data_IF_421202225027
#
_entry.id   IF_421202225027
#
_cell.length_a   1.000
_cell.length_b   1.000
_cell.length_c   1.000
_cell.angle_alpha   90.00
_cell.angle_beta   90.00
_cell.angle_gamma   90.00
#
_symmetry.space_group_name_H-M   'P 1'
#
loop_
_entity.id
_entity.type
_entity.pdbx_description
1 polymer ?
#
# COMPACT_ATOMS: atom_id res chain seq x y z
N UNK A 1 -49.29 22.97 -14.04
CA UNK A 1 -47.72 23.47 -14.50
C UNK A 1 -47.16 22.09 -14.16
N UNK A 2 -46.31 21.21 -14.73
CA UNK A 2 -45.42 19.96 -14.07
C UNK A 2 -44.18 20.43 -14.37
N UNK A 3 -43.51 20.35 -13.05
CA UNK A 3 -42.02 20.85 -13.52
C UNK A 3 -41.43 19.11 -13.43
N UNK A 4 -40.55 18.96 -15.01
CA UNK A 4 -40.09 17.67 -15.24
C UNK A 4 -38.51 17.71 -15.19
N UNK A 5 -38.38 17.36 -13.71
CA UNK A 5 -36.51 17.45 -13.34
C UNK A 5 -35.98 16.65 -14.38
N UNK A 6 -34.75 17.84 -15.48
CA UNK A 6 -33.86 17.40 -15.95
C UNK A 6 -32.92 16.48 -14.79
N UNK A 7 -32.52 15.25 -14.22
CA UNK A 7 -31.42 14.31 -13.91
C UNK A 7 -30.58 14.06 -14.91
N UNK A 8 -30.29 15.05 -15.52
CA UNK A 8 -28.47 14.74 -16.87
C UNK A 8 -27.45 14.90 -15.82
N UNK A 9 -27.16 14.48 -15.23
CA UNK A 9 -25.35 14.29 -14.77
C UNK A 9 -24.88 13.71 -16.08
N UNK A 10 -23.86 14.83 -16.61
CA UNK A 10 -22.81 13.93 -17.15
C UNK A 10 -21.62 13.53 -17.02
N UNK A 11 -22.14 12.12 -16.59
CA UNK A 11 -20.93 11.26 -15.79
C UNK A 11 -19.78 10.81 -17.16
N UNK A 12 -18.90 11.79 -16.60
CA UNK A 12 -17.53 11.26 -17.14
C UNK A 12 -17.18 9.93 -16.85
N UNK A 13 -16.92 8.62 -17.91
CA UNK A 13 -16.70 7.90 -17.58
C UNK A 13 -15.30 8.24 -17.53
N UNK A 14 -14.33 7.76 -16.29
CA UNK A 14 -13.47 7.46 -15.80
C UNK A 14 -13.21 6.06 -17.21
N UNK A 15 -12.12 6.35 -18.13
CA UNK A 15 -11.40 5.51 -19.23
C UNK A 15 -10.87 4.66 -18.59
N UNK A 16 -11.24 3.55 -18.48
CA UNK A 16 -9.98 2.37 -18.02
C UNK A 16 -9.42 1.97 -19.35
N UNK A 17 -7.96 1.97 -19.22
CA UNK A 17 -7.14 1.89 -19.56
C UNK A 17 -7.06 0.55 -20.34
N UNK A 18 -6.95 0.29 -21.21
CA UNK A 18 -6.93 -1.25 -21.93
C UNK A 18 -5.57 -1.77 -21.42
N UNK A 19 -5.25 -2.65 -20.86
CA UNK A 19 -4.13 -3.79 -20.79
C UNK A 19 -5.47 -4.84 -21.53
N UNK A 20 -4.67 -5.78 -22.19
CA UNK A 20 -4.75 -6.82 -23.06
C UNK A 20 -5.41 -8.13 -21.70
N UNK A 21 -6.07 -8.89 -22.27
CA UNK A 21 -6.45 -10.24 -21.54
C UNK A 21 -5.57 -10.94 -20.93
N UNK A 22 -4.37 -10.46 -20.46
CA UNK A 22 -3.49 -11.03 -19.81
C UNK A 22 -4.36 -10.87 -18.02
N UNK A 23 -4.75 -12.39 -17.29
CA UNK A 23 -4.26 -12.17 -15.99
C UNK A 23 -3.28 -11.41 -15.56
N UNK A 24 -3.96 -10.21 -15.03
CA UNK A 24 -2.45 -9.52 -14.23
C UNK A 24 -2.27 -10.19 -13.32
N UNK A 25 -0.78 -10.37 -12.69
CA UNK A 25 0.02 -10.97 -12.33
C UNK A 25 -1.08 -11.18 -10.92
N UNK A 26 -1.41 -12.31 -10.09
CA UNK A 26 -2.34 -12.26 -9.13
C UNK A 26 -1.49 -11.81 -7.55
N UNK A 27 -0.41 -10.71 -7.92
CA UNK A 27 0.38 -10.75 -6.59
C UNK A 27 1.25 -9.58 -6.48
N UNK A 28 1.01 -8.22 -7.17
CA UNK A 28 1.02 -7.01 -6.97
C UNK A 28 0.06 -6.28 -6.22
N UNK A 29 0.54 -6.27 -4.92
CA UNK A 29 -0.36 -5.17 -3.80
C UNK A 29 -1.13 -4.66 -4.45
N UNK A 30 -1.90 -4.72 -3.83
CA UNK A 30 -2.73 -3.20 -4.39
C UNK A 30 -2.82 -1.96 -3.43
N UNK A 31 -3.01 -0.97 -3.77
CA UNK A 31 -2.76 0.13 -3.18
C UNK A 31 -3.34 0.17 -1.91
N UNK A 32 -2.96 0.22 -0.45
CA UNK A 32 -3.66 0.32 0.12
C UNK A 32 -5.01 1.13 0.76
N UNK A 33 -5.97 0.65 0.66
CA UNK A 33 -7.05 1.32 1.46
C UNK A 33 -7.02 2.46 2.32
N UNK A 34 -7.60 3.42 2.35
CA UNK A 34 -7.59 4.49 3.34
C UNK A 34 -7.90 3.88 4.87
N UNK A 35 -9.14 3.24 4.84
CA UNK A 35 -10.08 2.93 6.41
C UNK A 35 -9.16 1.64 6.45
N UNK A 36 -8.30 0.97 5.60
CA UNK A 36 -7.53 -0.04 6.25
C UNK A 36 -6.30 0.63 7.47
N UNK A 37 -5.83 1.95 6.65
CA UNK A 37 -4.61 2.35 7.19
C UNK A 37 -5.20 2.37 8.64
N UNK A 38 -6.10 3.39 8.61
CA UNK A 38 -6.66 3.99 9.50
C UNK A 38 -7.00 2.69 10.82
N UNK A 39 -7.91 2.26 10.14
CA UNK A 39 -8.56 1.02 11.17
C UNK A 39 -7.05 0.41 11.99
N UNK A 40 -6.16 0.41 11.09
CA UNK A 40 -5.08 -0.53 11.59
C UNK A 40 -3.90 0.85 12.76
N UNK A 41 -4.43 1.90 12.16
CA UNK A 41 -3.90 3.02 13.49
C UNK A 41 -4.45 2.98 15.08
N UNK A 42 -6.02 3.30 14.83
CA UNK A 42 -6.98 3.29 16.11
C UNK A 42 -6.70 1.87 16.41
N UNK A 43 -6.62 0.61 15.95
CA UNK A 43 -6.14 -1.11 16.37
C UNK A 43 -4.80 -0.69 17.37
N UNK A 44 -3.48 0.03 16.37
CA UNK A 44 -2.05 -0.17 16.93
C UNK A 44 -2.05 0.46 18.62
N UNK A 45 -2.89 1.82 18.37
CA UNK A 45 -2.71 2.77 19.49
C UNK A 45 -3.94 2.15 20.67
N UNK A 46 -4.85 1.41 20.31
CA UNK A 46 -5.68 0.77 21.46
C UNK A 46 -4.83 -0.14 22.18
N UNK A 47 -4.25 -1.01 21.60
CA UNK A 47 -3.59 -1.96 21.58
C UNK A 47 -2.53 -1.60 22.70
N UNK A 48 -1.58 -0.68 22.11
CA UNK A 48 -0.43 0.20 22.84
C UNK A 48 -0.54 0.54 24.15
N UNK A 49 -2.20 1.05 24.08
CA UNK A 49 -2.62 1.50 25.71
C UNK A 49 -3.02 0.28 26.39
N UNK A 50 -2.99 -0.94 26.09
CA UNK A 50 -3.59 -2.69 26.45
C UNK A 50 -5.05 -2.67 26.76
N UNK A 51 -6.15 -1.34 26.17
CA UNK A 51 -7.40 -1.30 26.45
C UNK A 51 -7.88 -2.81 25.70
N UNK A 52 -9.18 -2.99 25.52
CA UNK A 52 -10.18 -3.75 24.95
C UNK A 52 -11.26 -3.20 24.46
N UNK A 53 -11.62 -3.60 23.23
CA UNK A 53 -12.71 -3.38 22.63
C UNK A 53 -13.71 -2.06 23.10
N UNK A 54 -14.38 -2.83 23.93
CA UNK A 54 -15.28 -2.84 25.25
C UNK A 54 -14.92 -1.35 25.97
N UNK A 55 -13.66 -1.29 26.13
CA UNK A 55 -13.31 0.25 26.93
C UNK A 55 -13.40 1.65 25.78
N UNK A 56 -13.17 1.07 24.19
CA UNK A 56 -12.96 2.20 23.27
C UNK A 56 -14.49 2.49 23.03
N UNK A 57 -14.94 1.65 23.06
CA UNK A 57 -16.62 1.45 22.74
C UNK A 57 -17.05 2.64 23.75
N UNK A 58 -17.17 2.01 25.11
CA UNK A 58 -17.76 2.88 25.87
C UNK A 58 -17.28 4.28 25.98
N UNK A 59 -16.28 4.74 25.85
CA UNK A 59 -15.20 5.77 26.04
C UNK A 59 -16.02 6.75 24.49
N UNK A 60 -16.28 6.21 23.28
CA UNK A 60 -16.07 6.66 22.19
C UNK A 60 -17.75 6.89 21.68
N UNK A 61 -18.66 6.00 22.67
CA UNK A 61 -20.13 5.47 22.43
C UNK A 61 -20.33 5.13 21.19
N UNK A 62 -19.45 4.48 20.28
CA UNK A 62 -19.47 3.63 19.22
C UNK A 62 -19.71 1.74 19.68
N UNK A 63 -20.79 1.34 18.84
CA UNK A 63 -20.77 -0.28 19.09
C UNK A 63 -19.41 -0.75 19.14
N UNK A 64 -19.23 -1.76 20.19
CA UNK A 64 -17.99 -2.84 19.92
C UNK A 64 -18.06 -3.29 18.32
N UNK A 65 -18.92 -4.17 17.94
CA UNK A 65 -19.23 -4.81 16.32
C UNK A 65 -18.68 -3.65 15.64
N UNK A 66 -19.03 -2.03 15.71
CA UNK A 66 -19.03 -1.22 14.59
C UNK A 66 -17.48 -1.05 14.81
N UNK A 67 -17.05 -0.67 16.07
CA UNK A 67 -15.66 -0.56 16.04
C UNK A 67 -14.65 -1.53 15.62
N UNK A 68 -15.00 -2.88 15.76
CA UNK A 68 -14.29 -4.03 15.33
C UNK A 68 -14.23 -3.90 14.01
N UNK A 69 -15.13 -3.64 13.41
CA UNK A 69 -15.35 -3.55 11.52
C UNK A 69 -14.47 -2.45 11.28
N UNK A 70 -14.66 -1.50 11.61
CA UNK A 70 -13.43 -0.07 11.69
C UNK A 70 -12.21 -0.64 11.73
N UNK A 71 -11.84 -1.01 12.90
CA UNK A 71 -10.41 -1.21 13.12
C UNK A 71 -9.27 -2.51 12.05
N UNK A 72 -10.69 -3.05 11.30
CA UNK A 72 -10.60 -4.11 10.37
C UNK A 72 -9.96 -3.77 9.09
N UNK A 73 -10.80 -2.40 8.38
CA UNK A 73 -11.28 -2.06 7.47
C UNK A 73 -12.26 -2.19 6.63
N UNK A 74 -12.94 -2.77 7.39
CA UNK A 74 -14.18 -3.78 6.76
C UNK A 74 -15.45 -2.08 6.34
N UNK A 75 -15.38 -1.19 7.07
CA UNK A 75 -16.17 -0.13 6.69
C UNK A 75 -15.28 1.17 6.20
N UNK A 76 -15.87 2.11 5.93
CA UNK A 76 -15.78 3.60 5.53
C UNK A 76 -16.44 4.10 6.81
N UNK A 77 -15.62 4.68 7.92
CA UNK A 77 -16.85 5.14 8.83
C UNK A 77 -16.60 6.90 8.90
N UNK A 78 -17.57 7.38 8.89
CA UNK A 78 -17.57 9.07 8.48
C UNK A 78 -16.94 10.07 9.62
N UNK A 79 -16.55 10.79 9.46
CA UNK A 79 -15.35 11.39 10.06
C UNK A 79 -15.61 11.96 11.68
N UNK A 80 -17.22 11.93 11.82
CA UNK A 80 -17.27 12.13 13.21
C UNK A 80 -17.22 11.04 14.10
N UNK A 81 -17.08 9.78 13.54
CA UNK A 81 -17.14 8.30 14.28
C UNK A 81 -15.31 8.18 14.05
N UNK A 82 -14.32 8.34 13.62
CA UNK A 82 -13.23 8.80 13.34
C UNK A 82 -12.36 9.80 14.61
N UNK A 83 -12.81 11.09 14.66
CA UNK A 83 -12.79 11.89 15.67
C UNK A 83 -13.14 11.45 17.06
N UNK A 84 -14.45 10.80 17.20
CA UNK A 84 -14.72 10.09 18.56
C UNK A 84 -13.55 9.01 19.03
N UNK A 85 -14.01 8.27 17.76
CA UNK A 85 -12.92 7.11 18.42
C UNK A 85 -11.17 7.55 18.89
N UNK A 86 -11.15 8.64 17.89
CA UNK A 86 -9.86 8.97 18.41
C UNK A 86 -9.40 9.72 20.15
N UNK A 87 -10.48 10.38 19.72
CA UNK A 87 -10.19 11.36 21.05
C UNK A 87 -10.46 10.29 21.98
N UNK A 88 -11.27 9.19 21.90
CA UNK A 88 -11.74 7.73 22.92
C UNK A 88 -10.10 7.44 23.18
N UNK A 89 -8.88 7.18 22.07
CA UNK A 89 -7.72 7.23 22.24
C UNK A 89 -6.59 8.47 22.87
N UNK A 90 -7.50 9.11 23.47
CA UNK A 90 -6.72 10.07 23.92
C UNK A 90 -6.24 11.01 22.16
N UNK A 91 -6.45 10.53 21.41
CA UNK A 91 -5.80 11.56 20.20
C UNK A 91 -6.18 12.47 19.18
N UNK A 92 -5.88 13.50 18.75
CA UNK A 92 -6.72 14.20 18.03
C UNK A 92 -6.62 13.73 16.15
N UNK A 93 -7.97 13.94 16.00
CA UNK A 93 -8.10 13.61 14.68
C UNK A 93 -6.57 13.69 13.55
N UNK A 94 -5.78 14.63 13.93
CA UNK A 94 -4.77 15.04 12.99
C UNK A 94 -3.86 14.07 13.28
N UNK A 95 -3.26 13.63 14.21
CA UNK A 95 -2.94 12.65 14.66
C UNK A 95 -3.02 11.15 13.99
N UNK A 96 -4.12 10.44 14.25
CA UNK A 96 -4.48 9.65 13.67
C UNK A 96 -4.13 9.72 12.02
N UNK A 97 -4.38 11.03 11.16
CA UNK A 97 -4.11 11.35 9.75
C UNK A 97 -2.91 11.21 9.60
N UNK A 98 -2.07 11.80 10.60
CA UNK A 98 -0.31 12.25 10.58
C UNK A 98 0.19 10.66 10.54
N UNK A 99 -0.43 10.10 11.14
CA UNK A 99 0.24 8.26 11.34
C UNK A 99 0.16 7.49 10.61
N UNK A 100 -1.57 7.32 9.55
CA UNK A 100 -2.16 6.71 8.35
C UNK A 100 -1.30 7.48 7.41
N UNK A 101 -0.97 8.35 6.80
CA UNK A 101 0.22 9.15 6.09
C UNK A 101 1.33 8.12 6.16
N UNK A 102 1.54 8.70 7.20
CA UNK A 102 3.42 7.97 7.21
C UNK A 102 3.30 6.42 6.82
N UNK A 103 2.24 5.58 7.60
CA UNK A 103 2.00 4.07 7.03
C UNK A 103 2.21 4.07 5.61
N UNK A 104 1.22 5.18 4.95
CA UNK A 104 0.76 4.91 3.26
C UNK A 104 2.43 4.99 2.62
N UNK A 105 2.61 5.73 2.87
CA UNK A 105 4.61 6.53 2.16
C UNK A 105 5.19 5.37 2.69
N UNK A 106 5.18 4.60 4.03
CA UNK A 106 6.43 3.50 4.08
C UNK A 106 5.83 2.29 3.39
N UNK A 107 4.53 2.03 3.28
CA UNK A 107 4.06 0.84 2.38
C UNK A 107 4.29 1.39 0.90
N UNK A 108 4.56 2.63 0.09
CA UNK A 108 4.49 2.94 -0.77
C UNK A 108 5.88 2.50 -1.76
N UNK A 109 6.45 3.30 -0.72
CA UNK A 109 8.24 3.44 -0.66
C UNK A 109 8.53 1.57 -0.75
N UNK A 110 7.93 0.99 0.41
CA UNK A 110 8.45 -0.12 0.27
C UNK A 110 7.89 -1.56 -0.99
N UNK A 111 7.01 -1.10 -1.26
CA UNK A 111 6.96 -1.29 -3.06
C UNK A 111 7.56 -0.75 -3.89
N UNK A 112 8.01 0.20 -3.86
CA UNK A 112 8.87 0.74 -5.12
C UNK A 112 10.49 0.10 -4.92
N UNK A 113 10.95 -0.71 -3.97
CA UNK A 113 11.76 -1.24 -3.67
C UNK A 113 11.86 -2.21 -4.38
N UNK A 114 10.59 -3.10 -3.86
CA UNK A 114 10.23 -4.46 -4.55
C UNK A 114 10.45 -4.79 -6.19
N UNK A 115 9.77 -3.64 -6.70
CA UNK A 115 9.70 -3.17 -8.63
C UNK A 115 10.74 -3.48 -8.56
N UNK A 116 11.67 -2.81 -8.30
CA UNK A 116 13.03 -1.80 -8.74
C UNK A 116 13.86 -3.12 -8.85
N UNK A 117 14.04 -3.93 -7.97
CA UNK A 117 14.34 -5.54 -7.60
C UNK A 117 14.05 -6.83 -8.53
N UNK A 118 12.89 -6.90 -8.90
CA UNK A 118 11.98 -7.79 -9.53
C UNK A 118 12.61 -7.00 -11.41
N UNK A 119 12.64 -5.71 -11.42
CA UNK A 119 12.93 -5.39 -12.71
C UNK A 119 14.43 -5.93 -13.40
N UNK A 120 15.20 -5.44 -12.18
CA UNK A 120 16.78 -5.80 -11.77
C UNK A 120 17.02 -7.37 -12.28
N UNK A 121 16.69 -8.35 -12.42
CA UNK A 121 16.40 -9.45 -12.18
C UNK A 121 15.98 -10.27 -13.77
N UNK A 122 15.42 -9.58 -14.28
CA UNK A 122 15.12 -9.91 -15.44
C UNK A 122 15.88 -9.31 -17.27
N UNK A 123 16.87 -8.15 -16.75
CA UNK A 123 17.72 -7.79 -17.37
C UNK A 123 19.49 -8.39 -17.49
N UNK A 124 18.89 -10.05 -17.43
CA UNK A 124 20.21 -10.92 -17.28
C UNK A 124 21.02 -11.02 -18.74
N UNK A 125 21.81 -9.91 -18.21
CA UNK A 125 23.10 -9.82 -19.17
C UNK A 125 23.88 -11.57 -18.95
N UNK A 126 23.80 -12.28 -20.61
CA UNK A 126 24.44 -13.33 -20.53
C UNK A 126 25.65 -12.75 -20.63
N UNK A 127 27.08 -13.49 -20.11
CA UNK A 127 28.12 -12.97 -19.78
C UNK A 127 28.59 -13.39 -21.16
N UNK A 128 29.03 -12.41 -22.06
CA UNK A 128 29.77 -13.48 -23.37
C UNK A 128 31.13 -13.46 -23.01
N UNK A 129 31.04 -15.10 -22.91
CA UNK A 129 33.05 -15.69 -22.65
C UNK A 129 33.83 -15.15 -23.81
N UNK A 130 34.54 -14.37 -23.74
CA UNK A 130 35.25 -13.95 -24.69
C UNK A 130 35.99 -15.08 -24.65
N UNK A 131 36.23 -16.21 -25.22
CA UNK A 131 37.15 -17.12 -25.30
C UNK A 131 37.99 -16.21 -26.07
N UNK A 132 39.26 -15.96 -25.56
CA UNK A 132 40.57 -15.20 -26.21
C UNK A 132 41.59 -16.81 -26.85
N UNK A 133 41.49 -17.40 -28.16
CA UNK A 133 42.44 -18.41 -28.37
C UNK A 133 43.58 -18.50 -27.80
N UNK A 134 44.59 -19.43 -27.65
CA UNK A 134 45.49 -19.03 -26.50
C UNK A 134 46.65 -19.98 -27.53
N UNK A 135 47.65 -19.29 -27.90
CA UNK A 135 48.96 -19.98 -28.41
C UNK A 135 49.64 -19.14 -29.04
N UNK A 136 51.03 -19.34 -29.77
CA UNK A 136 52.03 -20.10 -29.10
C UNK A 136 53.61 -19.39 -28.63
N UNK A 137 54.19 -19.29 -27.55
CA UNK A 137 55.33 -19.51 -27.55
C UNK A 137 56.31 -20.00 -27.68
N UNK A 138 57.11 -19.77 -28.85
CA UNK A 138 58.24 -20.55 -29.62
C UNK A 138 59.14 -19.44 -30.26
N UNK A 139 60.55 -19.50 -29.82
CA UNK A 139 61.15 -20.73 -29.46
C UNK A 139 63.07 -19.87 -29.73
N UNK A 140 63.75 -20.56 -28.72
CA UNK A 140 65.23 -20.56 -29.58
C UNK A 140 66.18 -19.77 -28.98
N UNK A 141 67.13 -19.36 -28.38
CA UNK A 141 68.02 -20.60 -27.82
C UNK A 141 69.39 -20.26 -28.69
N UNK A 142 70.64 -20.40 -27.75
CA UNK A 142 71.85 -20.27 -28.36
C UNK A 142 72.38 -18.47 -28.54
N UNK A 143 73.13 -18.17 -28.00
CA UNK A 143 74.44 -18.40 -27.39
C UNK A 143 75.68 -18.19 -28.13
N UNK A 144 76.55 -17.32 -27.43
CA UNK A 144 78.24 -17.11 -27.73
C UNK A 144 78.54 -16.78 -26.66
#
# INVERSE_FOLDING_TARGET
MTIRATNQADVIPLRPLPTAADPAPQGLPREPLWRDLVGEVLRRERRAQGRTLKDVSEASRISMAYLSEVERGRKEASSEVLAAAAQALGLSLADVLALAGERLVSLTAARTRTRSRSLGTAGGHRPVRTTGPAGPMGGVLLAA
#
